data_IF_464300834609
#
_entry.id   IF_464300834609
#
_cell.length_a   1.000
_cell.length_b   1.000
_cell.length_c   1.000
_cell.angle_alpha   90.00
_cell.angle_beta   90.00
_cell.angle_gamma   90.00
#
_symmetry.space_group_name_H-M   'P 1'
#
loop_
_entity.id
_entity.type
_entity.pdbx_description
1 polymer ?
#
# COMPACT_ATOMS: atom_id res chain seq x y z
N UNK A 1 -19.54 -5.36 28.47
CA UNK A 1 -19.44 -6.80 28.46
C UNK A 1 -19.13 -6.49 26.33
N UNK A 2 -20.44 -6.83 25.98
CA UNK A 2 -20.55 -6.77 24.75
C UNK A 2 -19.67 -5.83 24.19
N UNK A 3 -19.94 -4.17 24.41
CA UNK A 3 -19.90 -3.33 23.82
C UNK A 3 -18.53 -2.83 23.05
N UNK A 4 -17.34 -3.31 24.27
CA UNK A 4 -15.73 -3.08 23.52
C UNK A 4 -15.58 -4.34 22.21
N UNK A 5 -15.72 -5.32 22.52
CA UNK A 5 -15.96 -6.13 21.29
C UNK A 5 -16.67 -6.55 19.77
N UNK A 6 -17.98 -6.16 20.37
CA UNK A 6 -18.86 -5.25 19.86
C UNK A 6 -18.56 -3.92 18.91
N UNK A 7 -17.84 -3.25 19.60
CA UNK A 7 -16.94 -2.18 18.68
C UNK A 7 -16.11 -2.49 17.61
N UNK A 8 -15.17 -3.38 17.89
CA UNK A 8 -14.48 -4.21 17.11
C UNK A 8 -15.03 -4.75 15.88
N UNK A 9 -15.97 -5.85 16.53
CA UNK A 9 -16.81 -6.43 15.43
C UNK A 9 -17.83 -5.65 14.44
N UNK A 10 -18.06 -4.49 15.05
CA UNK A 10 -18.75 -3.48 14.58
C UNK A 10 -17.97 -2.48 13.68
N UNK A 11 -16.49 -2.80 14.12
CA UNK A 11 -15.75 -1.86 13.59
C UNK A 11 -15.04 -3.05 11.84
N UNK A 12 -15.30 -4.00 12.04
CA UNK A 12 -14.93 -4.78 11.29
C UNK A 12 -16.35 -5.27 10.41
N UNK A 13 -17.67 -5.14 10.82
CA UNK A 13 -18.62 -5.32 10.16
C UNK A 13 -19.10 -4.52 9.50
N UNK A 14 -18.96 -3.21 9.85
CA UNK A 14 -18.76 -1.75 9.16
C UNK A 14 -17.93 -1.50 8.38
N UNK A 15 -16.76 -1.87 8.16
CA UNK A 15 -15.74 -2.20 7.27
C UNK A 15 -16.49 -3.34 6.11
N UNK A 16 -16.57 -4.40 6.31
CA UNK A 16 -17.25 -5.95 5.85
C UNK A 16 -18.40 -5.02 4.74
N UNK A 17 -19.69 -4.65 5.57
CA UNK A 17 -20.82 -4.05 5.31
C UNK A 17 -20.86 -3.04 3.74
N UNK A 18 -19.47 -1.98 3.92
CA UNK A 18 -19.18 -0.93 3.59
C UNK A 18 -18.91 -1.03 1.98
N UNK A 19 -18.10 -2.05 2.11
CA UNK A 19 -17.21 -2.54 0.58
C UNK A 19 -17.01 -3.99 0.51
N UNK A 20 -18.65 -4.19 0.75
CA UNK A 20 -19.25 -5.59 0.80
C UNK A 20 -19.67 -5.79 -1.24
N UNK A 21 -18.78 -5.76 -2.39
CA UNK A 21 -19.30 -6.16 -3.42
C UNK A 21 -18.59 -7.03 -3.97
N UNK A 22 -18.95 -8.23 -4.42
CA UNK A 22 -18.30 -9.56 -4.77
C UNK A 22 -17.64 -9.36 -6.11
N UNK A 23 -16.61 -9.93 -6.94
CA UNK A 23 -15.75 -10.31 -7.82
C UNK A 23 -14.83 -9.55 -8.10
N UNK A 24 -13.45 -10.30 -7.96
CA UNK A 24 -12.16 -9.64 -8.83
C UNK A 24 -12.44 -8.14 -8.70
N UNK A 25 -11.39 -7.77 -7.40
CA UNK A 25 -10.72 -6.23 -7.64
C UNK A 25 -10.59 -4.79 -8.45
N UNK A 26 -11.58 -4.36 -9.04
CA UNK A 26 -11.55 -3.72 -10.18
C UNK A 26 -10.41 -2.06 -9.94
N UNK A 27 -9.69 -1.59 -10.46
CA UNK A 27 -9.33 -0.17 -10.64
C UNK A 27 -10.45 0.51 -9.33
N UNK A 28 -11.77 0.77 -9.65
CA UNK A 28 -12.61 1.49 -9.35
C UNK A 28 -13.21 1.14 -7.98
N UNK A 29 -13.07 -0.42 -7.18
CA UNK A 29 -13.27 -0.68 -6.02
C UNK A 29 -12.23 -0.24 -4.99
N UNK A 30 -11.08 0.72 -5.19
CA UNK A 30 -9.92 1.30 -4.80
C UNK A 30 -10.51 2.65 -4.09
N UNK A 31 -11.06 2.53 -2.68
CA UNK A 31 -11.32 3.88 -2.08
C UNK A 31 -9.85 4.27 -1.75
N UNK A 32 -9.67 5.34 -1.29
CA UNK A 32 -8.52 6.26 -1.13
C UNK A 32 -8.36 5.73 0.65
N UNK A 33 -7.36 5.41 1.18
CA UNK A 33 -7.15 5.53 2.69
C UNK A 33 -7.62 6.63 3.25
N UNK A 34 -8.29 7.16 3.91
CA UNK A 34 -8.63 8.30 4.61
C UNK A 34 -8.34 8.27 5.82
N UNK A 35 -8.47 9.48 6.55
CA UNK A 35 -8.02 10.08 8.07
C UNK A 35 -8.94 8.57 8.75
N UNK A 36 -9.61 8.17 8.31
CA UNK A 36 -10.36 7.13 9.54
C UNK A 36 -10.22 6.07 9.59
N UNK A 37 -9.21 5.58 8.34
CA UNK A 37 -8.17 4.67 9.03
C UNK A 37 -7.17 4.91 10.02
N UNK A 38 -6.97 5.87 10.12
CA UNK A 38 -5.73 6.56 11.00
C UNK A 38 -6.97 6.82 12.91
N UNK A 39 -7.85 7.47 12.61
CA UNK A 39 -8.84 7.02 13.57
C UNK A 39 -9.08 6.00 14.12
N UNK A 40 -9.52 5.06 13.22
CA UNK A 40 -9.71 3.65 13.43
C UNK A 40 -8.68 2.98 14.46
N UNK A 41 -7.18 3.31 14.49
CA UNK A 41 -6.18 2.90 15.88
C UNK A 41 -6.12 3.63 16.67
N UNK A 42 -6.84 5.09 16.84
CA UNK A 42 -6.94 5.72 18.14
C UNK A 42 -8.01 5.06 18.87
N UNK A 43 -8.97 4.48 18.07
CA UNK A 43 -10.14 4.25 18.85
C UNK A 43 -9.98 2.39 19.35
N UNK A 44 -9.05 1.89 18.63
CA UNK A 44 -8.66 0.27 18.64
C UNK A 44 -7.90 0.49 19.83
N UNK A 45 -6.55 1.26 20.15
CA UNK A 45 -5.65 0.92 21.20
C UNK A 45 -6.56 1.28 22.33
N UNK A 46 -7.38 1.99 22.56
CA UNK A 46 -7.98 1.99 23.98
C UNK A 46 -9.11 1.15 24.56
N UNK A 47 -9.68 0.38 23.64
CA UNK A 47 -10.88 -0.46 23.24
C UNK A 47 -9.85 -1.90 23.85
N UNK A 48 -8.79 -1.83 23.21
CA UNK A 48 -7.97 -3.25 23.34
C UNK A 48 -7.34 -3.38 24.92
N UNK A 49 -7.04 -2.35 25.18
CA UNK A 49 -6.51 -1.61 26.98
C UNK A 49 -6.90 -1.74 28.04
N UNK A 50 -8.54 -1.35 27.45
CA UNK A 50 -9.87 -1.62 28.62
C UNK A 50 -10.27 -3.53 28.23
N UNK A 51 -10.22 -4.14 27.46
CA UNK A 51 -10.53 -5.59 27.64
C UNK A 51 -9.83 -6.33 27.72
N UNK A 52 -8.33 -5.91 27.42
CA UNK A 52 -7.50 -6.96 29.04
C UNK A 52 -7.57 -6.26 30.14
N UNK A 53 -7.70 -5.35 30.05
CA UNK A 53 -7.67 -5.06 31.92
C UNK A 53 -9.01 -6.07 32.13
N UNK A 54 -10.23 -5.87 31.75
CA UNK A 54 -11.74 -6.53 31.98
C UNK A 54 -11.61 -8.69 32.27
N UNK A 55 -10.80 -8.96 31.26
CA UNK A 55 -11.08 -9.65 30.20
C UNK A 55 -9.55 -11.12 30.64
N UNK A 56 -8.55 -10.30 31.00
CA UNK A 56 -6.99 -10.97 32.05
C UNK A 56 -7.35 -12.30 31.15
N UNK A 57 -6.75 -12.36 29.32
CA UNK A 57 -6.66 -13.72 29.01
C UNK A 57 -6.30 -14.11 29.35
N UNK A 58 -5.47 -15.69 29.46
CA UNK A 58 -4.50 -16.60 29.21
C UNK A 58 -2.82 -15.92 28.29
N UNK A 59 -2.25 -16.38 28.72
CA UNK A 59 -0.51 -15.93 28.51
C UNK A 59 -0.87 -16.22 26.61
N UNK A 60 -1.17 -17.40 26.17
CA UNK A 60 -1.44 -17.58 24.67
C UNK A 60 -2.25 -16.51 24.10
N UNK A 61 -3.30 -16.29 24.29
CA UNK A 61 -3.66 -15.60 23.55
C UNK A 61 -3.49 -13.47 24.24
N UNK A 62 -3.28 -13.65 24.97
CA UNK A 62 -2.24 -12.26 25.00
C UNK A 62 -1.21 -11.93 24.22
N UNK A 63 -0.41 -12.61 24.13
CA UNK A 63 0.59 -13.25 23.21
C UNK A 63 0.50 -12.53 21.46
N UNK A 64 -0.66 -13.34 21.04
CA UNK A 64 -1.34 -14.07 19.82
C UNK A 64 -2.22 -12.41 19.19
N UNK A 65 -2.69 -11.83 20.15
CA UNK A 65 -3.41 -10.71 20.22
C UNK A 65 -2.78 -9.66 20.28
N UNK A 66 -1.80 -9.43 20.80
CA UNK A 66 -0.94 -8.38 21.17
C UNK A 66 0.02 -8.52 19.26
N UNK A 67 0.65 -9.25 19.17
CA UNK A 67 1.36 -9.39 17.96
C UNK A 67 -0.12 -8.98 16.85
N UNK A 68 -0.87 -9.15 16.74
CA UNK A 68 -1.91 -8.72 15.65
C UNK A 68 -1.59 -7.42 15.64
N UNK A 69 -2.33 -6.59 17.14
CA UNK A 69 -2.25 -5.33 16.77
C UNK A 69 -0.93 -4.72 16.59
N UNK A 70 0.22 -4.95 16.85
CA UNK A 70 1.68 -4.42 16.63
C UNK A 70 1.91 -4.39 14.77
N UNK A 71 1.37 -5.78 14.25
CA UNK A 71 1.40 -5.72 12.80
C UNK A 71 -0.12 -5.20 12.18
N UNK A 72 -0.85 -4.56 12.92
CA UNK A 72 -2.19 -3.26 12.42
C UNK A 72 -1.76 -2.27 12.48
N UNK A 73 -1.05 -2.34 13.67
CA UNK A 73 -0.06 -0.39 13.77
C UNK A 73 1.15 -0.33 12.83
N UNK A 74 1.87 -1.23 12.57
CA UNK A 74 2.68 -0.87 11.76
C UNK A 74 2.25 -1.27 10.45
N UNK A 75 1.70 -1.53 9.57
CA UNK A 75 0.76 -1.91 9.11
C UNK A 75 -0.09 -0.33 8.29
N UNK A 76 -0.64 0.69 9.40
CA UNK A 76 -1.27 1.64 9.09
C UNK A 76 -0.23 2.66 8.73
N UNK A 77 0.91 2.51 9.75
CA UNK A 77 2.22 3.59 9.71
C UNK A 77 2.79 3.33 8.43
N UNK A 78 2.78 2.61 7.34
CA UNK A 78 3.49 1.96 6.26
C UNK A 78 2.51 2.67 5.57
N UNK A 79 0.60 2.43 5.63
CA UNK A 79 -0.23 2.99 4.72
C UNK A 79 -0.39 4.61 4.80
N UNK A 80 -0.26 5.39 5.76
CA UNK A 80 -0.24 6.57 5.62
C UNK A 80 0.93 7.19 5.17
N UNK A 81 1.57 6.58 4.79
CA UNK A 81 2.59 6.95 4.21
C UNK A 81 2.52 6.70 2.46
N UNK A 82 1.41 6.28 2.32
CA UNK A 82 1.42 6.40 0.06
C UNK A 82 0.03 7.26 -0.04
N UNK A 83 0.07 7.64 -0.89
CA UNK A 83 -1.24 8.60 -1.17
C UNK A 83 -2.82 8.04 -1.37
N UNK A 84 -2.44 6.72 -1.75
CA UNK A 84 -3.58 5.91 -2.17
C UNK A 84 -2.98 4.06 -1.61
N UNK A 85 -4.11 4.01 -0.29
CA UNK A 85 -3.91 2.48 0.16
C UNK A 85 -5.09 2.14 -0.14
N UNK A 86 -5.47 0.08 -0.41
CA UNK A 86 -7.10 0.23 -0.97
C UNK A 86 -7.06 -0.64 0.04
N UNK A 87 -8.69 -0.54 0.53
CA UNK A 87 -8.93 -1.92 1.27
C UNK A 87 -9.95 -2.87 0.36
N UNK A 88 -9.59 -4.09 0.27
CA UNK A 88 -10.05 -5.30 -1.08
C UNK A 88 -10.35 -6.30 -0.02
N UNK A 89 -11.81 -6.84 0.03
CA UNK A 89 -12.58 -8.08 0.75
C UNK A 89 -12.34 -9.67 -0.07
N UNK A 90 -11.79 -10.15 0.47
CA UNK A 90 -12.25 -11.92 0.27
C UNK A 90 -12.74 -12.80 1.31
N UNK A 91 -13.71 -13.31 0.97
CA UNK A 91 -14.23 -15.00 1.49
C UNK A 91 -13.94 -14.66 3.19
N UNK A 92 -15.11 -13.95 3.96
CA UNK A 92 -15.20 -13.72 5.52
C UNK A 92 -13.74 -13.14 5.99
N UNK A 93 -13.04 -13.04 5.10
CA UNK A 93 -11.64 -12.56 5.45
C UNK A 93 -11.41 -10.99 5.23
N UNK A 94 -10.89 -10.14 5.97
CA UNK A 94 -10.42 -8.68 5.52
C UNK A 94 -9.17 -8.66 5.15
N UNK A 95 -8.74 -8.01 3.54
CA UNK A 95 -7.55 -7.89 3.31
C UNK A 95 -7.36 -6.67 2.97
N UNK A 96 -6.44 -5.92 4.21
CA UNK A 96 -5.68 -4.73 3.65
C UNK A 96 -4.72 -4.62 2.74
N UNK A 97 -4.53 -4.10 1.32
CA UNK A 97 -3.27 -3.92 0.91
C UNK A 97 -2.81 -2.34 0.08
N UNK A 98 -2.01 -2.00 0.72
CA UNK A 98 -1.14 -0.73 0.40
C UNK A 98 -1.22 -0.92 -1.26
N UNK A 99 -1.20 0.54 -1.84
CA UNK A 99 -1.27 0.47 -3.55
C UNK A 99 0.14 1.42 -3.83
N UNK A 100 0.94 1.96 -3.78
CA UNK A 100 1.53 2.31 -4.53
C UNK A 100 1.75 3.26 -5.34
N UNK A 101 0.73 3.98 -5.90
CA UNK A 101 0.33 4.53 -7.04
C UNK A 101 1.16 5.38 -8.23
N UNK A 102 1.94 5.77 -6.94
CA UNK A 102 2.96 7.40 -7.17
C UNK A 102 4.16 6.74 -6.11
N UNK A 103 5.28 6.56 -6.35
CA UNK A 103 6.38 6.09 -5.34
C UNK A 103 7.40 7.47 -5.94
N UNK A 104 6.96 8.54 -6.41
CA UNK A 104 7.77 9.21 -6.69
C UNK A 104 8.32 10.10 -5.26
N UNK A 105 7.47 10.19 -4.05
CA UNK A 105 7.59 11.44 -3.45
C UNK A 105 8.62 10.26 -2.09
N UNK A 106 8.61 8.84 -2.33
CA UNK A 106 9.49 8.11 -1.39
C UNK A 106 11.29 7.91 -2.40
N UNK A 107 11.01 8.12 -3.49
CA UNK A 107 12.15 8.00 -4.00
C UNK A 107 13.20 9.17 -4.00
N UNK A 108 12.23 10.57 -3.83
CA UNK A 108 12.61 11.94 -3.72
C UNK A 108 13.47 11.97 -2.28
N UNK A 109 12.76 11.36 -1.27
CA UNK A 109 12.92 11.43 0.21
C UNK A 109 14.11 10.65 0.66
N UNK A 110 14.59 9.64 -0.27
CA UNK A 110 15.92 8.73 -0.38
C UNK A 110 17.09 9.60 -0.88
N UNK A 111 16.72 9.81 -2.13
CA UNK A 111 17.80 10.53 -3.27
C UNK A 111 18.17 11.80 -2.56
N UNK A 112 17.11 12.73 -1.59
CA UNK A 112 18.04 14.01 -1.42
C UNK A 112 18.66 13.60 -0.21
N UNK A 113 18.95 12.29 0.28
CA UNK A 113 19.52 12.20 1.16
C UNK A 113 21.41 11.52 0.70
N UNK A 114 21.38 11.38 -0.79
CA UNK A 114 22.19 10.50 -1.22
C UNK A 114 22.96 11.71 -1.92
N UNK A 115 24.69 11.35 -2.08
CA UNK A 115 25.13 12.62 -2.80
C UNK A 115 25.30 12.35 -3.81
N UNK A 116 24.98 11.55 -4.80
CA UNK A 116 24.21 11.29 -6.15
C UNK A 116 23.88 9.77 -6.59
N UNK A 117 22.17 9.87 -7.20
CA UNK A 117 21.90 8.78 -7.26
C UNK A 117 21.92 8.51 -8.74
N UNK A 118 22.10 6.94 -9.42
CA UNK A 118 21.75 7.07 -11.37
C UNK A 118 20.98 6.11 -11.19
N UNK A 119 19.80 6.00 -11.81
CA UNK A 119 18.97 4.70 -12.42
C UNK A 119 19.49 4.33 -13.57
N UNK A 120 19.57 3.39 -13.94
CA UNK A 120 19.90 2.85 -15.31
C UNK A 120 19.14 1.02 -15.37
N UNK A 121 18.70 1.44 -16.52
CA UNK A 121 17.56 0.46 -17.26
C UNK A 121 17.91 0.53 -18.60
N UNK A 122 18.02 -0.63 -19.14
CA UNK A 122 17.67 -0.72 -21.06
C UNK A 122 15.76 -0.23 -21.35
N UNK A 123 15.33 -0.11 -20.34
CA UNK A 123 13.86 -0.37 -20.66
C UNK A 123 12.89 1.17 -20.06
N UNK A 124 14.03 1.98 -19.50
CA UNK A 124 13.55 3.55 -19.29
C UNK A 124 12.43 4.34 -19.78
N UNK A 125 11.72 4.14 -21.06
CA UNK A 125 10.97 4.54 -21.66
C UNK A 125 9.51 4.37 -21.34
N UNK A 126 8.54 5.11 -21.55
CA UNK A 126 8.66 6.74 -21.79
C UNK A 126 9.64 7.68 -21.11
N UNK A 127 10.27 8.34 -21.23
CA UNK A 127 10.90 9.68 -20.57
C UNK A 127 10.18 10.10 -19.19
N UNK A 128 8.98 10.64 -19.87
CA UNK A 128 8.16 11.68 -19.05
C UNK A 128 7.68 10.91 -18.23
N UNK A 129 7.12 9.50 -18.07
CA UNK A 129 6.69 8.57 -17.09
C UNK A 129 8.00 8.41 -16.10
N UNK A 130 9.15 8.06 -16.47
CA UNK A 130 10.33 7.78 -15.50
C UNK A 130 10.73 9.15 -14.81
N UNK A 131 10.79 10.32 -15.16
CA UNK A 131 10.89 11.62 -14.59
C UNK A 131 10.41 11.70 -13.68
N UNK A 132 8.96 12.04 -14.03
CA UNK A 132 7.85 11.93 -12.78
C UNK A 132 7.85 10.58 -11.76
N UNK A 133 7.98 9.10 -11.92
CA UNK A 133 8.17 8.21 -11.06
C UNK A 133 9.34 8.81 -10.49
N UNK A 134 10.62 9.00 -11.32
CA UNK A 134 11.99 8.75 -10.39
C UNK A 134 11.78 10.21 -9.46
N UNK A 135 11.01 10.73 -9.08
CA UNK A 135 11.16 12.36 -8.97
C UNK A 135 12.24 13.24 -9.35
N UNK A 136 12.74 13.36 -10.69
CA UNK A 136 13.48 13.89 -11.41
C UNK A 136 13.23 15.26 -11.19
N UNK A 137 14.48 16.19 -11.02
CA UNK A 137 14.19 17.86 -10.72
C UNK A 137 14.93 18.55 -11.90
N UNK A 138 14.14 19.88 -12.64
CA UNK A 138 14.61 20.16 -13.70
C UNK A 138 16.21 20.33 -14.66
N UNK A 139 16.97 20.12 -13.24
CA UNK A 139 18.89 20.32 -13.86
C UNK A 139 18.81 18.75 -13.78
N UNK A 140 18.16 17.40 -13.48
CA UNK A 140 18.53 16.35 -13.29
C UNK A 140 19.34 15.89 -14.72
N UNK A 141 19.82 14.78 -15.24
CA UNK A 141 19.99 14.42 -16.31
C UNK A 141 19.47 12.99 -16.61
N UNK A 142 18.79 12.89 -17.88
CA UNK A 142 18.27 11.84 -18.36
C UNK A 142 18.63 11.33 -19.87
N UNK A 143 19.14 10.19 -19.67
CA UNK A 143 20.15 9.61 -20.58
C UNK A 143 19.79 8.44 -21.24
N UNK A 144 19.25 8.80 -22.86
CA UNK A 144 19.12 7.50 -23.59
C UNK A 144 20.51 7.03 -24.36
N UNK A 145 20.78 5.77 -24.77
CA UNK A 145 21.66 5.57 -25.64
C UNK A 145 21.22 4.50 -26.65
N UNK A 146 21.44 4.46 -27.91
CA UNK A 146 20.73 3.34 -28.40
C UNK A 146 21.60 2.40 -28.40
N UNK A 147 20.85 1.21 -28.90
CA UNK A 147 21.28 -0.16 -29.33
C UNK A 147 22.91 -0.39 -29.66
N UNK A 148 23.64 -0.96 -29.08
CA UNK A 148 25.02 -0.98 -29.81
C UNK A 148 25.09 -1.96 -31.61
N UNK A 149 24.12 -2.94 -31.26
CA UNK A 149 23.70 -3.72 -32.50
C UNK A 149 23.21 -3.63 -33.37
N UNK A 150 23.45 -4.36 -34.45
CA UNK A 150 22.88 -4.03 -36.31
C UNK A 150 21.93 -4.31 -36.17
N UNK A 151 20.89 -3.35 -36.49
CA UNK A 151 19.73 -3.25 -36.33
C UNK A 151 18.81 -4.45 -37.16
N UNK A 152 19.82 -5.09 -38.24
CA UNK A 152 18.97 -5.80 -39.50
C UNK A 152 19.28 -7.42 -39.17
N UNK A 153 19.95 -7.67 -37.52
CA UNK A 153 19.81 -8.70 -36.84
C UNK A 153 18.32 -8.66 -35.79
N UNK A 154 17.91 -7.56 -36.24
CA UNK A 154 16.82 -7.50 -35.33
C UNK A 154 15.13 -8.13 -36.11
N UNK A 155 14.69 -8.69 -35.47
CA UNK A 155 13.22 -9.09 -36.34
C UNK A 155 12.49 -8.64 -34.90
N UNK A 156 11.54 -7.63 -35.07
CA UNK A 156 9.91 -7.45 -33.95
C UNK A 156 8.79 -8.20 -34.71
N UNK A 157 8.12 -8.87 -34.17
CA UNK A 157 7.17 -9.57 -34.94
C UNK A 157 5.92 -8.93 -33.87
N UNK A 158 5.25 -7.87 -34.76
CA UNK A 158 3.58 -7.63 -34.00
C UNK A 158 2.62 -8.37 -34.55
N UNK A 159 1.85 -8.88 -33.64
CA UNK A 159 0.77 -9.89 -33.62
C UNK A 159 -0.61 -9.22 -33.63
N UNK A 160 -1.64 -8.58 -34.22
CA UNK A 160 -2.56 -8.16 -33.88
C UNK A 160 -3.79 -8.93 -33.08
N UNK A 161 -4.10 -8.69 -32.33
CA UNK A 161 -5.24 -9.65 -31.50
C UNK A 161 -6.89 -9.75 -32.15
N UNK A 162 -7.12 -10.09 -32.05
CA UNK A 162 -8.45 -10.22 -33.10
C UNK A 162 -9.58 -9.53 -32.36
#
# INVERSE_FOLDING_TARGET
QEEAYAALCEGYIKLQNTYAQEDRIQPQDFHEFTDECGNLLDGLLPAFNQWLYLKQPGYEILQNTKEAMDRFASFLKVASTYYHTSVAYFDDDLILSILCLDPSRRIREVTDRCGTTVFFSATLLPQVYFERMFALKEDDLFLSIPSPFNSNHLLILHWPLP
#
